data_IF_269114564817
#
_entry.id   IF_269114564817
#
_cell.length_a   1.000
_cell.length_b   1.000
_cell.length_c   1.000
_cell.angle_alpha   90.00
_cell.angle_beta   90.00
_cell.angle_gamma   90.00
#
_symmetry.space_group_name_H-M   'P 1'
#
loop_
_entity.id
_entity.type
_entity.pdbx_description
1 polymer ?
#
# COMPACT_ATOMS: atom_id res chain seq x y z
N UNK A 1 32.82 35.15 -56.99
CA UNK A 1 32.14 33.82 -56.63
C UNK A 1 33.14 32.88 -55.73
N UNK A 2 32.81 33.27 -54.46
CA UNK A 2 33.31 32.88 -53.39
C UNK A 2 32.62 31.80 -52.48
N UNK A 3 32.99 30.59 -52.66
CA UNK A 3 31.94 29.51 -51.86
C UNK A 3 32.61 28.93 -50.51
N UNK A 4 31.97 29.84 -49.30
CA UNK A 4 31.63 29.77 -47.70
C UNK A 4 31.97 28.07 -47.54
N UNK A 5 32.34 27.29 -47.00
CA UNK A 5 32.49 26.10 -46.22
C UNK A 5 32.18 25.89 -44.73
N UNK A 6 30.80 26.14 -44.52
CA UNK A 6 30.67 26.25 -43.05
C UNK A 6 31.21 24.90 -42.58
N UNK A 7 32.15 24.64 -41.61
CA UNK A 7 32.65 23.30 -41.07
C UNK A 7 31.66 23.04 -39.45
N UNK A 8 30.51 22.56 -39.41
CA UNK A 8 29.43 22.26 -38.36
C UNK A 8 30.39 21.58 -37.65
N UNK A 9 31.46 21.91 -36.65
CA UNK A 9 31.74 21.20 -35.16
C UNK A 9 30.40 20.17 -34.84
N UNK A 10 29.94 19.18 -34.99
CA UNK A 10 29.45 18.57 -33.81
C UNK A 10 30.39 18.16 -32.51
N UNK A 11 30.27 18.90 -31.42
CA UNK A 11 30.79 18.74 -30.12
C UNK A 11 29.22 17.43 -29.72
N UNK A 12 30.34 16.18 -29.12
CA UNK A 12 29.43 15.22 -28.85
C UNK A 12 29.92 15.36 -27.67
N UNK A 13 28.82 15.94 -26.99
CA UNK A 13 28.76 15.89 -25.25
C UNK A 13 28.64 14.46 -24.87
N UNK A 14 30.06 13.88 -24.32
CA UNK A 14 30.25 12.69 -23.37
C UNK A 14 29.55 13.09 -22.27
N UNK A 15 28.41 12.64 -22.19
CA UNK A 15 27.79 12.58 -20.54
C UNK A 15 28.48 11.20 -20.07
N UNK A 16 29.18 11.28 -19.17
CA UNK A 16 29.94 10.03 -18.87
C UNK A 16 28.82 9.84 -17.41
N UNK A 17 27.95 9.28 -17.54
CA UNK A 17 27.34 8.61 -16.19
C UNK A 17 27.91 7.89 -15.10
N UNK A 18 28.62 8.58 -14.26
CA UNK A 18 29.83 7.65 -13.19
C UNK A 18 28.50 6.77 -12.71
N UNK A 19 28.58 5.47 -12.89
CA UNK A 19 28.10 4.24 -11.82
C UNK A 19 28.38 4.84 -10.71
N UNK A 20 27.72 5.32 -9.68
CA UNK A 20 28.49 5.45 -8.52
C UNK A 20 27.35 4.06 -7.55
N UNK A 21 27.79 3.32 -6.87
CA UNK A 21 27.44 2.65 -6.09
C UNK A 21 26.29 3.20 -4.89
N UNK A 22 24.69 2.45 -4.99
CA UNK A 22 23.91 3.03 -4.57
C UNK A 22 23.68 2.38 -2.71
N UNK A 23 24.11 3.50 -1.92
CA UNK A 23 23.68 3.44 -0.52
C UNK A 23 22.73 3.31 -0.17
N UNK A 24 22.15 2.74 1.20
CA UNK A 24 21.47 2.43 2.10
C UNK A 24 20.08 3.48 2.19
N UNK A 25 20.82 4.66 1.94
CA UNK A 25 20.01 5.90 2.39
C UNK A 25 19.55 6.57 0.94
N UNK A 26 20.31 5.92 -0.28
CA UNK A 26 19.98 6.39 -1.39
C UNK A 26 18.38 5.62 -1.49
N UNK A 27 18.22 3.98 -1.68
CA UNK A 27 17.85 3.28 -1.90
C UNK A 27 16.37 3.83 -1.14
N UNK A 28 16.51 3.75 0.19
CA UNK A 28 15.20 3.94 1.05
C UNK A 28 14.31 5.40 0.60
N UNK A 29 15.35 6.50 0.08
CA UNK A 29 15.01 7.61 -0.10
C UNK A 29 14.10 7.36 -1.68
N UNK A 30 14.69 6.53 -2.64
CA UNK A 30 13.85 6.24 -3.92
C UNK A 30 12.53 5.14 -3.46
N UNK A 31 12.60 4.10 -2.51
CA UNK A 31 11.93 3.49 -1.73
C UNK A 31 10.26 4.67 -1.27
N UNK A 32 10.76 5.73 -0.66
CA UNK A 32 9.91 6.11 -0.24
C UNK A 32 8.72 6.86 -1.28
N UNK A 33 9.56 7.12 -2.50
CA UNK A 33 9.04 7.37 -4.01
C UNK A 33 8.38 7.00 -4.80
N UNK A 34 8.66 5.36 -4.69
CA UNK A 34 8.38 4.75 -5.95
C UNK A 34 7.53 3.18 -5.35
N UNK A 35 8.05 2.75 -4.05
CA UNK A 35 7.27 1.71 -3.17
C UNK A 35 5.88 1.55 -3.62
N UNK A 36 5.53 0.51 -4.17
CA UNK A 36 4.05 0.26 -4.58
C UNK A 36 2.68 0.24 -2.87
N UNK A 37 3.44 -0.60 -2.10
CA UNK A 37 3.63 -0.79 -1.18
C UNK A 37 2.72 -0.11 -0.32
N UNK A 38 4.02 0.76 -0.12
CA UNK A 38 4.44 2.32 0.78
C UNK A 38 3.32 3.12 -0.24
N UNK A 39 2.72 3.71 -1.07
CA UNK A 39 2.21 4.37 -1.72
C UNK A 39 0.59 3.86 -1.55
N UNK A 40 0.21 2.25 -1.56
CA UNK A 40 -1.24 1.79 -1.57
C UNK A 40 -1.34 2.14 0.35
N UNK A 41 -0.33 2.05 1.48
CA UNK A 41 -0.47 2.48 2.77
C UNK A 41 -0.70 4.49 2.66
N UNK A 42 -0.19 5.09 1.70
CA UNK A 42 -0.44 6.33 1.87
C UNK A 42 -1.95 6.63 1.17
N UNK A 43 -2.72 6.01 0.32
CA UNK A 43 -3.51 6.31 0.16
C UNK A 43 -4.61 5.77 0.47
N UNK A 44 -4.65 4.90 1.19
CA UNK A 44 -5.26 3.94 2.40
C UNK A 44 -5.32 4.88 3.92
N UNK A 45 -4.19 5.74 3.61
CA UNK A 45 -4.08 6.85 5.11
C UNK A 45 -5.18 8.14 4.48
N UNK A 46 -4.93 8.48 3.58
CA UNK A 46 -5.70 9.32 2.89
C UNK A 46 -7.14 9.79 2.86
N UNK A 47 -7.39 8.23 2.19
CA UNK A 47 -8.76 7.43 2.72
C UNK A 47 -9.45 7.56 3.83
N UNK A 48 -8.67 7.22 5.06
CA UNK A 48 -9.14 7.45 6.36
C UNK A 48 -9.14 8.41 6.55
N UNK A 49 -8.13 9.46 6.83
CA UNK A 49 -9.09 10.76 6.37
C UNK A 49 -9.80 11.53 6.29
N UNK A 50 -10.60 11.12 5.54
CA UNK A 50 -11.76 11.19 4.82
C UNK A 50 -13.09 10.98 5.91
N UNK A 51 -13.02 9.97 6.52
CA UNK A 51 -13.44 8.97 7.54
C UNK A 51 -14.62 10.15 8.71
N UNK A 52 -13.10 11.02 9.13
CA UNK A 52 -13.67 12.29 9.97
C UNK A 52 -14.79 13.03 9.76
N UNK A 53 -14.63 13.35 8.64
CA UNK A 53 -15.51 14.21 7.60
C UNK A 53 -16.90 13.63 7.24
N UNK A 54 -16.80 12.42 6.94
CA UNK A 54 -18.00 11.92 6.88
C UNK A 54 -18.69 11.52 8.06
N UNK A 55 -18.56 11.28 9.62
CA UNK A 55 -18.91 11.31 10.34
C UNK A 55 -19.32 12.19 10.52
N UNK A 56 -18.88 14.03 10.00
CA UNK A 56 -19.37 15.04 10.48
C UNK A 56 -20.45 15.51 9.63
N UNK A 57 -20.22 15.24 8.86
CA UNK A 57 -21.62 15.43 7.36
C UNK A 57 -22.63 15.28 8.17
N UNK A 58 -22.85 13.73 9.20
CA UNK A 58 -23.86 13.61 8.88
C UNK A 58 -24.69 14.32 10.45
N UNK A 59 -23.84 15.41 10.62
CA UNK A 59 -24.41 16.48 11.56
C UNK A 59 -25.11 17.64 10.99
N UNK A 60 -24.15 17.57 9.33
CA UNK A 60 -24.45 18.81 8.86
C UNK A 60 -26.14 18.86 8.07
N UNK A 61 -26.98 20.12 7.68
CA UNK A 61 -28.02 19.86 6.91
C UNK A 61 -27.54 18.94 5.66
N UNK A 62 -29.03 17.97 5.48
CA UNK A 62 -29.03 16.99 4.09
C UNK A 62 -30.39 17.97 3.66
N UNK A 63 -29.95 17.91 2.00
CA UNK A 63 -30.77 18.07 1.50
C UNK A 63 -31.11 16.95 0.16
N UNK A 64 -31.92 16.74 0.19
CA UNK A 64 -32.72 15.30 -1.13
C UNK A 64 -33.43 16.18 -2.06
N UNK A 65 -33.48 15.83 -2.89
CA UNK A 65 -34.41 16.01 -4.36
C UNK A 65 -34.90 15.19 -5.29
N UNK A 66 -36.01 14.99 -5.31
CA UNK A 66 -36.28 13.46 -6.14
C UNK A 66 -37.33 14.11 -6.71
N UNK A 67 -37.92 12.99 -7.95
CA UNK A 67 -38.55 13.27 -9.17
C UNK A 67 -39.00 11.88 -9.36
N UNK A 68 -40.27 11.69 -9.43
CA UNK A 68 -40.54 10.18 -10.00
C UNK A 68 -42.25 10.53 -10.58
N UNK A 69 -42.27 9.85 -12.10
CA UNK A 69 -42.85 9.80 -12.63
C UNK A 69 -43.86 8.73 -12.69
N UNK A 70 -45.14 8.63 -12.50
CA UNK A 70 -46.34 6.95 -12.51
C UNK A 70 -46.94 6.56 -13.68
N UNK A 71 -47.51 6.17 -14.36
CA UNK A 71 -47.82 5.71 -15.30
C UNK A 71 -49.19 4.60 -14.14
N UNK A 72 -50.23 5.04 -14.26
CA UNK A 72 -51.67 4.71 -13.67
C UNK A 72 -52.81 4.08 -14.99
N UNK A 73 -52.84 2.96 -14.32
CA UNK A 73 -54.03 2.12 -15.11
C UNK A 73 -55.54 1.68 -14.18
N UNK A 74 -55.95 1.94 -14.68
CA UNK A 74 -57.62 2.12 -13.68
C UNK A 74 -58.63 0.90 -14.68
N UNK A 75 -58.25 -0.24 -13.77
CA UNK A 75 -59.81 -1.59 -14.13
C UNK A 75 -60.71 -1.30 -13.39
N UNK A 76 -61.59 -1.71 -14.39
CA UNK A 76 -63.17 -1.56 -13.72
C UNK A 76 -64.04 -3.00 -14.03
N UNK A 77 -63.89 -3.84 -13.55
CA UNK A 77 -64.72 -4.95 -13.78
C UNK A 77 -63.66 -5.72 -14.67
N UNK A 78 -62.62 -5.76 -14.40
CA UNK A 78 -61.71 -6.52 -15.69
C UNK A 78 -61.15 -5.58 -17.08
N UNK A 79 -62.33 -4.43 -17.48
CA UNK A 79 -62.03 -3.60 -18.69
C UNK A 79 -60.87 -2.18 -18.03
N UNK A 80 -60.21 -2.03 -18.50
CA UNK A 80 -59.71 -0.35 -18.49
C UNK A 80 -60.60 0.30 -18.62
N UNK A 81 -60.22 1.46 -17.69
CA UNK A 81 -61.51 2.41 -17.63
C UNK A 81 -60.23 3.86 -17.77
N UNK A 82 -59.45 3.76 -17.54
CA UNK A 82 -58.62 5.26 -17.56
C UNK A 82 -57.14 4.64 -17.49
N UNK A 83 -56.19 5.63 -18.08
CA UNK A 83 -54.87 5.68 -18.25
C UNK A 83 -54.13 7.01 -17.63
N UNK A 84 -53.50 7.14 -16.69
CA UNK A 84 -53.29 8.46 -16.72
C UNK A 84 -51.85 8.59 -15.90
N UNK A 85 -51.04 9.84 -16.20
CA UNK A 85 -49.39 10.00 -15.72
C UNK A 85 -49.71 10.89 -14.41
N UNK A 86 -49.02 10.39 -13.47
CA UNK A 86 -48.80 11.64 -12.03
C UNK A 86 -47.51 11.81 -12.27
N UNK A 87 -46.90 12.81 -12.21
CA UNK A 87 -45.48 13.39 -12.04
C UNK A 87 -45.89 14.14 -10.26
N UNK A 88 -44.60 13.82 -9.82
CA UNK A 88 -44.33 14.13 -8.42
C UNK A 88 -42.72 14.78 -8.17
N UNK A 89 -42.62 15.93 -7.83
CA UNK A 89 -41.54 16.52 -7.48
C UNK A 89 -41.46 17.13 -6.38
N UNK A 90 -40.21 16.45 -5.24
CA UNK A 90 -39.94 16.71 -3.76
C UNK A 90 -38.63 17.26 -3.90
N UNK A 91 -38.37 18.93 -3.15
CA UNK A 91 -37.34 19.16 -2.12
C UNK A 91 -37.68 18.65 -0.54
N UNK A 92 -36.56 18.29 0.16
CA UNK A 92 -36.61 17.84 1.20
C UNK A 92 -35.11 18.59 2.14
N UNK A 93 -35.07 19.20 3.03
CA UNK A 93 -34.08 19.84 4.10
C UNK A 93 -34.18 19.33 5.23
N UNK A 94 -33.40 18.60 5.84
CA UNK A 94 -32.86 18.03 7.23
C UNK A 94 -32.05 18.22 8.24
N UNK A 95 -32.45 18.89 8.76
CA UNK A 95 -31.14 19.11 10.06
C UNK A 95 -31.26 18.65 11.47
N UNK A 96 -30.10 17.54 11.79
CA UNK A 96 -30.26 17.08 12.89
C UNK A 96 -29.90 18.09 14.10
N UNK A 97 -31.00 18.09 15.22
CA UNK A 97 -30.50 19.15 16.49
C UNK A 97 -30.19 18.10 17.99
N UNK A 98 -30.57 17.31 17.79
CA UNK A 98 -30.57 16.05 19.09
C UNK A 98 -30.27 13.94 18.74
N UNK A 99 -29.03 14.66 17.83
CA UNK A 99 -28.63 12.93 17.77
C UNK A 99 -27.82 11.90 18.34
N UNK A 100 -27.87 12.02 19.31
CA UNK A 100 -26.92 11.38 20.28
C UNK A 100 -26.19 9.86 19.55
N UNK A 101 -26.73 9.03 18.76
CA UNK A 101 -26.19 7.99 18.09
C UNK A 101 -24.98 8.99 16.59
N UNK A 102 -25.98 9.53 16.24
CA UNK A 102 -24.85 10.31 15.07
C UNK A 102 -23.65 11.32 15.86
N UNK A 103 -23.49 11.48 17.12
CA UNK A 103 -22.47 12.13 17.73
C UNK A 103 -21.60 11.55 18.25
N UNK A 104 -21.66 9.80 18.85
CA UNK A 104 -21.08 9.27 18.99
C UNK A 104 -20.42 8.54 17.84
N UNK A 105 -20.92 8.09 16.47
CA UNK A 105 -20.35 7.80 15.34
C UNK A 105 -19.73 8.80 14.56
N UNK A 106 -19.89 10.21 14.69
CA UNK A 106 -18.72 11.42 15.03
C UNK A 106 -17.67 11.15 15.92
N UNK A 107 -17.78 10.85 16.80
CA UNK A 107 -16.42 10.06 17.67
C UNK A 107 -15.97 9.33 16.93
N UNK A 108 -16.89 8.15 16.79
CA UNK A 108 -16.24 7.01 16.26
C UNK A 108 -15.21 6.73 15.06
N UNK A 109 -15.80 7.86 14.18
CA UNK A 109 -14.84 8.54 12.92
C UNK A 109 -14.01 8.93 13.01
N UNK A 110 -13.74 9.98 14.36
CA UNK A 110 -12.71 10.63 14.62
C UNK A 110 -11.44 9.67 14.78
N UNK A 111 -11.77 8.71 16.05
CA UNK A 111 -11.01 7.37 16.34
C UNK A 111 -10.41 6.64 15.48
N UNK A 112 -11.18 6.38 14.42
CA UNK A 112 -10.69 5.56 12.91
C UNK A 112 -9.75 6.71 12.37
N UNK A 113 -10.16 7.64 12.35
CA UNK A 113 -9.14 8.41 11.37
C UNK A 113 -7.67 7.82 12.41
N UNK A 114 -7.84 8.60 13.49
CA UNK A 114 -6.09 8.51 14.46
C UNK A 114 -5.77 7.20 13.71
N UNK A 115 -6.60 5.91 14.22
CA UNK A 115 -6.16 4.95 14.01
C UNK A 115 -5.81 4.44 12.60
N UNK A 116 -5.71 5.02 11.38
CA UNK A 116 -5.57 5.05 9.83
C UNK A 116 -4.39 5.98 10.41
N UNK A 117 -4.10 7.29 10.84
CA UNK A 117 -2.29 7.44 11.18
C UNK A 117 -1.58 6.94 11.47
N UNK A 118 -1.57 5.80 12.79
CA UNK A 118 -0.94 5.14 13.32
C UNK A 118 -1.00 3.93 12.85
N UNK A 119 -1.79 3.79 11.96
CA UNK A 119 -1.31 2.42 11.05
C UNK A 119 -0.65 2.92 10.03
N UNK A 120 0.00 3.93 9.03
CA UNK A 120 0.43 5.17 8.85
C UNK A 120 2.11 5.11 9.07
N UNK A 121 1.72 5.39 10.51
CA UNK A 121 3.18 5.67 10.53
C UNK A 121 4.05 4.45 11.21
N UNK A 122 2.95 3.41 11.58
CA UNK A 122 3.72 1.61 11.45
C UNK A 122 4.31 1.54 10.07
N UNK A 123 3.15 1.76 8.53
CA UNK A 123 3.91 1.55 7.52
C UNK A 123 5.67 2.37 7.01
N UNK A 124 5.63 3.45 7.66
CA UNK A 124 6.98 4.18 7.59
C UNK A 124 8.08 3.52 8.50
N UNK A 125 7.59 3.03 9.72
CA UNK A 125 8.66 1.96 9.74
C UNK A 125 8.76 0.77 9.24
N UNK A 126 7.77 0.40 8.78
CA UNK A 126 8.12 -0.97 8.34
C UNK A 126 8.89 -0.88 6.48
N UNK A 127 8.41 0.45 6.19
CA UNK A 127 9.55 0.84 5.08
C UNK A 127 10.88 0.66 5.54
N UNK A 128 11.58 0.95 6.18
CA UNK A 128 12.91 1.60 6.99
C UNK A 128 13.38 -0.11 7.28
N UNK A 129 12.67 -1.29 7.65
CA UNK A 129 13.09 -2.23 7.93
C UNK A 129 13.35 -3.21 7.11
N UNK A 130 12.03 -2.94 5.87
CA UNK A 130 12.23 -3.89 4.73
C UNK A 130 13.51 -3.35 4.04
N UNK A 131 13.58 -2.08 3.73
CA UNK A 131 14.31 -1.46 2.94
C UNK A 131 15.93 -2.09 3.18
N UNK A 132 16.20 -1.97 4.71
CA UNK A 132 17.15 -2.40 5.39
C UNK A 132 17.42 -3.47 5.10
N UNK A 133 16.46 -4.96 5.47
CA UNK A 133 16.63 -6.39 4.88
C UNK A 133 17.09 -6.43 3.59
N UNK A 134 16.11 -5.97 2.09
CA UNK A 134 16.21 -6.31 1.24
C UNK A 134 17.77 -6.04 0.80
N UNK A 135 18.16 -4.73 1.50
CA UNK A 135 19.51 -4.10 1.27
C UNK A 135 21.04 -5.29 1.66
N UNK A 136 20.40 -5.88 2.87
CA UNK A 136 21.24 -6.50 3.32
C UNK A 136 21.54 -7.86 2.97
N UNK A 137 20.42 -8.07 2.35
CA UNK A 137 20.09 -9.52 1.65
C UNK A 137 20.88 -9.60 0.30
N UNK A 138 20.51 -8.42 -0.02
CA UNK A 138 21.92 -8.30 -1.62
C UNK A 138 23.07 -8.60 -1.27
N UNK A 139 24.43 -8.13 -0.46
CA UNK A 139 24.83 -7.75 0.58
C UNK A 139 25.49 -9.38 0.66
N UNK A 140 25.04 -9.41 1.49
CA UNK A 140 24.93 -11.31 2.14
C UNK A 140 25.15 -12.20 0.75
N UNK A 141 23.90 -12.42 -0.26
CA UNK A 141 24.08 -13.32 -1.25
C UNK A 141 25.54 -12.86 -2.31
N UNK A 142 25.55 -11.54 -2.40
CA UNK A 142 27.12 -11.27 -3.15
C UNK A 142 28.54 -11.95 -2.40
N UNK A 143 27.96 -11.88 -0.47
CA UNK A 143 29.40 -12.56 0.00
C UNK A 143 29.39 -14.17 -0.31
N UNK A 144 28.25 -14.95 -0.14
CA UNK A 144 27.86 -16.05 -0.10
C UNK A 144 28.26 -16.91 -1.71
N UNK A 145 28.19 -15.23 -2.55
CA UNK A 145 28.38 -16.04 -3.85
C UNK A 145 30.37 -15.76 -4.50
N UNK A 146 30.66 -14.90 -3.61
CA UNK A 146 32.25 -14.70 -3.65
C UNK A 146 32.94 -15.95 -3.02
N UNK A 147 32.52 -17.03 -1.65
CA UNK A 147 32.73 -17.68 -1.24
C UNK A 147 32.51 -18.94 -2.14
N UNK A 148 31.79 -18.95 -2.70
CA UNK A 148 31.23 -20.19 -3.63
C UNK A 148 32.71 -20.11 -5.13
N UNK A 149 33.04 -19.25 -5.23
CA UNK A 149 33.51 -18.49 -6.01
C UNK A 149 35.41 -18.87 -5.90
N UNK A 150 35.43 -18.82 -4.65
CA UNK A 150 36.61 -19.50 -3.92
C UNK A 150 36.85 -20.56 -3.71
N UNK A 151 35.50 -21.28 -3.53
CA UNK A 151 35.65 -22.80 -3.09
C UNK A 151 35.78 -23.12 -4.03
N UNK A 152 34.94 -22.96 -5.52
CA UNK A 152 35.34 -23.45 -6.92
C UNK A 152 36.56 -23.77 -7.15
N UNK A 153 37.23 -22.62 -7.20
CA UNK A 153 38.80 -22.15 -7.49
C UNK A 153 40.01 -23.48 -6.92
N UNK A 154 39.45 -23.10 -5.40
CA UNK A 154 40.29 -24.10 -4.37
C UNK A 154 40.03 -25.73 -5.21
N UNK A 155 38.53 -26.30 -5.26
CA UNK A 155 38.49 -27.85 -5.39
C UNK A 155 38.97 -28.17 -7.10
N UNK A 156 39.02 -26.94 -8.03
CA UNK A 156 39.46 -27.12 -8.95
C UNK A 156 40.75 -26.93 -9.63
N UNK A 157 41.76 -26.67 -8.93
CA UNK A 157 43.02 -26.63 -8.21
C UNK A 157 43.24 -27.96 -8.04
N UNK A 158 42.51 -28.76 -7.05
CA UNK A 158 42.97 -29.95 -6.41
C UNK A 158 42.95 -31.19 -7.52
N UNK A 159 41.55 -30.73 -8.08
CA UNK A 159 41.22 -31.79 -9.29
C UNK A 159 42.15 -32.06 -10.14
N UNK A 160 42.72 -30.61 -10.85
CA UNK A 160 43.80 -30.73 -11.53
C UNK A 160 45.66 -31.51 -11.23
N UNK A 161 45.70 -31.04 -9.59
CA UNK A 161 46.55 -31.70 -9.06
C UNK A 161 46.18 -33.57 -8.97
N UNK A 162 45.24 -33.74 -8.82
CA UNK A 162 44.90 -35.58 -8.31
C UNK A 162 44.73 -35.81 -10.39
N UNK A 163 44.61 -35.29 -11.54
CA UNK A 163 45.16 -35.98 -12.35
C UNK A 163 46.01 -35.79 -13.07
N UNK A 164 47.14 -34.75 -12.63
CA UNK A 164 48.62 -34.53 -12.66
C UNK A 164 49.30 -36.15 -11.90
N UNK A 165 48.84 -36.35 -11.15
CA UNK A 165 49.04 -37.64 -10.22
C UNK A 165 48.95 -38.93 -10.46
N UNK A 166 47.47 -38.81 -11.26
CA UNK A 166 46.99 -40.12 -11.99
C UNK A 166 48.36 -40.24 -13.34
N UNK A 167 48.30 -39.50 -14.34
CA UNK A 167 48.99 -38.82 -15.67
C UNK A 167 50.48 -39.56 -15.39
N UNK A 168 51.23 -39.88 -13.80
CA UNK A 168 52.31 -40.21 -13.70
C UNK A 168 52.37 -41.62 -12.78
N UNK A 169 51.32 -41.79 -12.32
CA UNK A 169 50.74 -43.32 -11.60
C UNK A 169 51.04 -43.54 -10.22
N UNK A 170 50.63 -42.06 -10.04
CA UNK A 170 51.01 -41.66 -8.10
C UNK A 170 49.17 -41.68 -7.73
N UNK A 171 48.68 -41.44 -8.42
CA UNK A 171 47.00 -41.55 -7.79
C UNK A 171 46.59 -42.55 -8.53
N UNK A 172 45.38 -43.11 -8.09
CA UNK A 172 44.10 -44.17 -8.68
C UNK A 172 43.02 -43.32 -9.42
N UNK A 173 42.51 -44.17 -10.30
CA UNK A 173 41.61 -43.46 -11.18
C UNK A 173 40.26 -42.92 -10.29
N UNK A 174 39.57 -43.53 -9.64
CA UNK A 174 38.91 -43.56 -8.34
C UNK A 174 38.81 -42.50 -8.02
N UNK A 175 40.33 -41.93 -7.25
CA UNK A 175 40.45 -40.78 -6.46
C UNK A 175 40.26 -39.64 -7.84
N UNK A 176 40.51 -39.40 -9.18
CA UNK A 176 40.56 -38.88 -10.45
C UNK A 176 38.73 -38.60 -10.10
N UNK A 177 38.06 -39.58 -9.91
CA UNK A 177 36.48 -39.71 -10.12
C UNK A 177 36.02 -38.67 -9.08
N UNK A 178 36.04 -38.93 -7.92
CA UNK A 178 36.11 -38.77 -6.70
C UNK A 178 36.14 -37.33 -6.64
N UNK A 179 37.35 -36.39 -7.18
CA UNK A 179 38.14 -35.24 -7.39
C UNK A 179 37.36 -34.25 -8.36
N UNK A 180 36.86 -35.28 -9.35
CA UNK A 180 35.85 -34.90 -10.11
C UNK A 180 34.01 -34.44 -9.98
N UNK A 181 33.99 -35.32 -9.18
CA UNK A 181 32.81 -35.32 -8.52
C UNK A 181 32.37 -33.99 -8.04
N UNK A 182 33.48 -33.88 -6.68
CA UNK A 182 33.61 -32.89 -6.03
C UNK A 182 33.92 -31.14 -6.75
N UNK A 183 34.47 -31.18 -7.86
CA UNK A 183 34.57 -30.44 -8.63
C UNK A 183 32.92 -29.60 -9.28
N UNK A 184 32.21 -30.72 -9.73
CA UNK A 184 30.61 -30.80 -10.25
C UNK A 184 29.67 -30.10 -9.16
N UNK A 185 29.96 -30.65 -8.08
CA UNK A 185 29.05 -30.53 -7.19
C UNK A 185 29.28 -28.86 -6.66
N UNK A 186 31.01 -27.91 -6.52
CA UNK A 186 31.01 -26.70 -6.37
C UNK A 186 31.17 -25.60 -7.64
N UNK A 187 30.87 -26.26 -8.32
CA UNK A 187 30.38 -25.52 -9.99
C UNK A 187 28.80 -25.48 -9.76
N UNK A 188 27.89 -26.63 -9.37
CA UNK A 188 26.39 -26.53 -9.36
C UNK A 188 26.17 -25.72 -7.94
N UNK A 189 26.54 -25.56 -6.76
CA UNK A 189 27.09 -24.33 -5.93
C UNK A 189 26.83 -22.89 -6.39
N UNK A 190 27.99 -22.38 -6.94
CA UNK A 190 28.43 -21.30 -7.26
C UNK A 190 27.01 -21.22 -8.39
N UNK A 191 26.77 -21.87 -9.19
CA UNK A 191 25.42 -21.32 -10.46
C UNK A 191 24.11 -21.17 -9.22
N UNK A 192 23.80 -21.66 -8.50
CA UNK A 192 22.88 -21.88 -7.59
C UNK A 192 22.48 -19.65 -6.39
N UNK A 193 24.32 -19.80 -6.01
CA UNK A 193 24.63 -18.36 -5.41
C UNK A 193 24.43 -17.28 -6.34
N UNK A 194 24.50 -17.77 -7.75
CA UNK A 194 24.63 -16.68 -9.15
C UNK A 194 22.98 -16.21 -8.99
N UNK A 195 22.17 -17.36 -8.96
CA UNK A 195 20.53 -17.11 -9.07
C UNK A 195 20.20 -17.01 -7.60
N UNK A 196 20.79 -16.87 -6.93
CA UNK A 196 20.32 -16.39 -5.12
C UNK A 196 20.67 -14.49 -5.37
N UNK A 197 21.64 -14.28 -6.01
CA UNK A 197 21.97 -12.63 -6.32
C UNK A 197 20.81 -11.97 -7.07
N UNK A 198 20.91 -12.89 -8.08
CA UNK A 198 19.85 -12.16 -9.07
C UNK A 198 18.52 -11.92 -8.65
N UNK A 199 17.91 -12.97 -7.81
CA UNK A 199 16.78 -12.74 -7.17
C UNK A 199 16.90 -12.33 -5.60
N UNK A 200 17.86 -11.97 -5.36
CA UNK A 200 17.98 -11.02 -4.20
C UNK A 200 17.97 -9.41 -4.86
N UNK A 201 18.52 -9.39 -6.17
CA UNK A 201 18.42 -7.80 -6.17
C UNK A 201 17.17 -7.47 -7.16
N UNK A 202 16.83 -8.56 -7.59
CA UNK A 202 15.37 -8.01 -8.39
C UNK A 202 14.47 -7.77 -7.33
N UNK A 203 14.54 -8.74 -6.25
CA UNK A 203 13.49 -7.90 -4.93
C UNK A 203 13.99 -6.73 -4.32
N UNK A 204 15.56 -5.98 -4.63
CA UNK A 204 15.50 -4.73 -4.15
C UNK A 204 15.16 -3.40 -5.63
N UNK A 205 15.16 -4.12 -6.74
CA UNK A 205 14.90 -4.01 -7.62
C UNK A 205 13.40 -3.48 -7.98
N UNK A 206 12.70 -3.96 -7.32
CA UNK A 206 10.96 -4.29 -7.26
C UNK A 206 10.54 -2.88 -6.15
N UNK A 207 11.65 -2.74 -5.09
CA UNK A 207 10.97 -1.98 -3.87
C UNK A 207 11.58 -0.44 -4.62
N UNK A 208 12.25 -0.19 -5.73
CA UNK A 208 12.81 0.98 -6.26
C UNK A 208 12.26 1.76 -7.35
N UNK A 209 11.90 0.24 -8.11
CA UNK A 209 11.07 0.52 -9.35
C UNK A 209 11.95 0.83 -10.54
N UNK A 210 13.30 0.70 -10.35
CA UNK A 210 14.74 0.62 -11.41
C UNK A 210 15.50 -0.24 -11.15
N UNK A 211 16.24 -0.08 -12.34
CA UNK A 211 17.13 -1.48 -12.03
C UNK A 211 18.11 -0.78 -11.43
N UNK A 212 18.98 -2.13 -10.06
CA UNK A 212 20.34 -1.45 -9.44
C UNK A 212 21.60 -2.21 -9.82
N UNK A 213 21.95 -1.77 -10.39
CA UNK A 213 23.83 -2.20 -10.51
C UNK A 213 24.42 -2.55 -10.07
N UNK A 214 24.55 -1.51 -9.11
CA UNK A 214 25.26 -1.90 -7.74
C UNK A 214 25.08 -1.56 -6.54
N UNK A 215 25.19 -2.41 -5.02
CA UNK A 215 25.18 -1.48 -3.66
C UNK A 215 26.73 -1.23 -3.18
N UNK A 216 26.41 -0.39 -2.36
CA UNK A 216 27.68 0.13 -1.79
C UNK A 216 27.98 -0.99 -0.57
N UNK A 217 29.06 -1.56 -0.20
CA UNK A 217 30.14 -3.19 0.92
C UNK A 217 29.73 -1.98 1.79
N UNK A 218 29.71 -2.70 3.16
CA UNK A 218 29.62 -2.52 4.42
C UNK A 218 30.92 -2.39 4.61
N UNK A 219 31.35 -0.92 5.66
CA UNK A 219 32.38 -0.65 6.17
C UNK A 219 33.35 -1.64 7.08
N UNK A 220 34.10 -2.35 6.96
CA UNK A 220 34.93 -3.36 7.49
C UNK A 220 35.38 -3.52 8.68
N UNK A 221 34.78 -2.36 9.45
CA UNK A 221 34.92 -1.94 10.80
C UNK A 221 33.69 -1.35 11.54
N UNK A 222 33.17 -2.41 12.42
CA UNK A 222 31.39 -2.37 12.94
C UNK A 222 31.78 -2.68 14.51
N UNK A 223 31.45 -1.60 14.89
CA UNK A 223 31.84 -1.64 16.32
C UNK A 223 30.39 -2.33 17.38
N UNK A 224 30.22 -3.05 17.64
CA UNK A 224 29.11 -3.29 18.28
C UNK A 224 28.91 -3.01 19.48
N UNK A 225 28.37 -1.98 19.78
CA UNK A 225 28.58 -1.44 21.17
C UNK A 225 26.73 -1.94 21.69
N UNK A 226 27.23 -2.22 23.46
CA UNK A 226 25.85 -2.30 24.29
C UNK A 226 24.87 -1.41 24.05
N UNK A 227 23.76 -2.18 23.95
CA UNK A 227 22.30 -1.11 23.68
C UNK A 227 22.01 -0.09 24.94
N UNK A 228 21.84 1.31 25.03
CA UNK A 228 21.73 1.96 25.76
C UNK A 228 20.12 2.27 25.98
N UNK A 229 18.89 2.28 26.97
CA UNK A 229 19.76 1.92 28.60
C UNK A 229 20.55 0.55 28.63
N UNK A 230 20.69 -0.35 29.48
CA UNK A 230 21.20 -1.70 29.74
C UNK A 230 19.82 -1.81 30.85
N UNK A 231 19.03 -2.05 30.39
CA UNK A 231 17.94 -2.67 30.90
C UNK A 231 16.55 -2.84 29.81
N UNK A 232 16.58 -4.64 29.91
CA UNK A 232 15.19 -5.19 29.40
C UNK A 232 13.92 -4.30 29.46
N UNK A 233 13.77 -3.93 30.70
CA UNK A 233 12.50 -3.47 31.27
C UNK A 233 12.14 -2.08 30.66
N UNK A 234 13.27 -1.40 30.40
CA UNK A 234 13.12 0.37 29.56
C UNK A 234 13.07 -0.05 28.13
N UNK A 235 13.94 -1.16 27.92
CA UNK A 235 13.60 -0.89 26.38
C UNK A 235 11.76 -1.91 26.26
N UNK A 236 11.52 -2.83 27.13
CA UNK A 236 9.61 -2.99 27.36
C UNK A 236 8.99 -1.68 27.00
N UNK A 237 9.41 -0.94 27.79
CA UNK A 237 8.62 0.37 27.99
C UNK A 237 8.64 1.03 26.67
N UNK A 238 9.55 1.07 26.14
CA UNK A 238 9.90 2.40 24.69
C UNK A 238 8.93 1.43 23.94
N UNK A 239 9.09 0.08 23.99
CA UNK A 239 8.73 -0.45 22.76
C UNK A 239 6.97 -0.54 23.31
N UNK A 240 6.30 -0.25 24.07
CA UNK A 240 5.33 -0.19 24.20
C UNK A 240 4.60 1.44 24.16
N UNK A 241 5.54 2.24 24.26
CA UNK A 241 5.26 3.95 24.10
C UNK A 241 5.03 4.25 22.13
N UNK A 242 6.39 3.69 21.96
CA UNK A 242 6.50 3.75 20.41
C UNK A 242 5.65 2.96 19.49
N UNK A 243 4.95 1.94 19.63
CA UNK A 243 4.57 0.70 19.13
C UNK A 243 3.19 1.01 18.45
N UNK A 244 3.27 1.65 17.21
CA UNK A 244 2.24 2.03 16.35
C UNK A 244 0.97 1.01 16.43
N UNK A 245 1.46 -0.45 16.22
CA UNK A 245 0.53 -1.62 15.71
C UNK A 245 -0.66 -1.11 16.78
N UNK A 246 0.47 -0.60 18.26
CA UNK A 246 -0.44 -1.20 19.57
C UNK A 246 -1.42 0.69 19.89
N UNK A 247 -0.91 1.41 19.45
CA UNK A 247 -1.45 2.43 19.24
C UNK A 247 -2.73 2.50 18.25
N UNK A 248 -2.74 2.33 16.96
CA UNK A 248 -4.00 1.64 16.12
C UNK A 248 -5.01 0.63 16.95
N UNK A 249 -4.38 -0.35 17.69
CA UNK A 249 -5.02 -1.25 18.26
C UNK A 249 -6.12 -0.80 19.73
N UNK A 250 -5.28 -0.11 20.36
CA UNK A 250 -6.20 1.05 21.03
C UNK A 250 -7.57 1.90 21.05
N UNK A 251 -7.01 2.84 19.64
CA UNK A 251 -7.97 3.44 19.27
C UNK A 251 -8.85 2.70 18.54
N UNK A 252 -8.57 1.70 17.59
CA UNK A 252 -10.02 0.92 17.69
C UNK A 252 -10.53 0.42 18.50
N UNK A 253 -10.13 0.01 19.49
CA UNK A 253 -11.02 -0.23 20.76
C UNK A 253 -11.81 1.22 21.11
N UNK A 254 -11.37 2.42 21.66
CA UNK A 254 -12.00 3.57 21.73
C UNK A 254 -13.01 3.67 20.65
N UNK A 255 -12.83 3.34 19.21
CA UNK A 255 -13.81 3.67 18.22
C UNK A 255 -15.27 2.55 18.81
N UNK A 256 -15.02 1.25 18.86
CA UNK A 256 -15.87 0.20 18.99
C UNK A 256 -16.65 0.41 20.12
N UNK A 257 -16.05 1.40 21.55
CA UNK A 257 -16.54 1.92 22.49
C UNK A 257 -17.68 2.80 22.26
N UNK A 258 -17.22 3.66 21.17
CA UNK A 258 -18.08 4.54 20.71
C UNK A 258 -19.20 4.03 19.63
N UNK A 259 -18.69 3.11 19.01
CA UNK A 259 -19.77 2.33 18.71
C UNK A 259 -21.27 1.92 19.28
N UNK A 260 -20.78 1.35 20.41
CA UNK A 260 -21.68 0.59 21.15
C UNK A 260 -22.86 1.85 21.91
N UNK A 261 -21.77 2.82 22.50
CA UNK A 261 -22.61 4.28 22.64
C UNK A 261 -23.55 4.19 21.59
N UNK A 262 -23.13 4.49 20.36
CA UNK A 262 -24.48 5.19 18.95
C UNK A 262 -25.33 4.14 19.41
N UNK A 263 -24.99 3.02 19.17
CA UNK A 263 -26.16 1.83 19.25
C UNK A 263 -26.75 1.98 20.22
N UNK A 264 -26.10 2.28 22.20
CA UNK A 264 -27.13 2.03 22.76
C UNK A 264 -27.82 3.75 22.90
N UNK A 265 -27.82 4.69 22.21
CA UNK A 265 -27.99 5.65 22.23
C UNK A 265 -29.51 5.89 20.97
N UNK A 266 -29.47 5.07 20.37
CA UNK A 266 -30.85 4.86 19.67
C UNK A 266 -32.16 4.38 20.19
N UNK A 267 -31.91 4.47 21.55
CA UNK A 267 -33.40 4.19 22.64
C UNK A 267 -33.37 5.62 22.72
N UNK A 268 -32.88 6.64 22.53
CA UNK A 268 -33.01 7.76 23.25
C UNK A 268 -33.76 8.47 22.29
N UNK A 269 -34.48 9.54 22.55
CA UNK A 269 -35.02 11.04 21.52
C UNK A 269 -34.29 11.34 20.73
N UNK A 270 -35.17 11.67 19.50
CA UNK A 270 -34.16 11.89 18.00
C UNK A 270 -34.72 13.26 18.08
N UNK A 271 -34.18 15.06 17.72
CA UNK A 271 -34.61 15.42 17.37
C UNK A 271 -33.97 15.79 16.33
N UNK A 272 -35.03 16.25 14.90
CA UNK A 272 -34.47 16.93 13.26
C UNK A 272 -35.72 17.84 13.40
N UNK A 273 -34.73 18.96 12.60
CA UNK A 273 -35.78 19.95 11.67
C UNK A 273 -35.99 19.12 10.44
N UNK A 274 -37.32 19.39 10.05
CA UNK A 274 -37.44 18.99 8.15
C UNK A 274 -38.42 19.97 8.00
N UNK A 275 -38.05 20.44 6.64
CA UNK A 275 -38.95 21.28 5.72
C UNK A 275 -39.05 20.42 4.08
N UNK A 276 -39.91 20.37 3.75
CA UNK A 276 -40.18 19.57 2.27
C UNK A 276 -40.77 21.05 1.56
N UNK A 277 -40.88 20.57 0.70
CA UNK A 277 -41.77 21.36 -0.79
C UNK A 277 -41.90 20.05 -2.00
N UNK A 278 -43.01 19.62 -1.59
CA UNK A 278 -43.57 18.18 -2.99
C UNK A 278 -44.87 19.48 -3.90
N UNK A 279 -44.28 19.25 -4.80
CA UNK A 279 -45.27 19.65 -6.02
C UNK A 279 -45.85 17.80 -6.84
N UNK A 280 -46.62 18.01 -7.06
CA UNK A 280 -47.58 16.73 -7.70
C UNK A 280 -48.54 17.35 -8.98
N UNK A 281 -48.32 16.54 -10.18
CA UNK A 281 -49.42 16.83 -11.65
C UNK A 281 -49.96 15.57 -11.78
N UNK A 282 -50.87 15.34 -12.13
CA UNK A 282 -51.98 14.24 -12.18
C UNK A 282 -52.46 15.21 -13.70
N UNK A 283 -52.64 14.30 -15.09
CA UNK A 283 -53.35 13.85 -16.02
C UNK A 283 -54.34 13.29 -16.31
N UNK A 284 -55.29 13.02 -15.09
CA UNK A 284 -56.40 12.23 -14.88
C UNK A 284 -57.56 13.29 -15.57
N UNK A 285 -58.07 12.80 -16.26
CA UNK A 285 -59.36 13.44 -17.43
C UNK A 285 -60.32 12.79 -16.10
N UNK A 286 -60.99 13.85 -15.53
CA UNK A 286 -62.38 13.47 -14.93
C UNK A 286 -63.63 13.57 -15.85
N UNK A 287 -64.39 12.24 -16.12
CA UNK A 287 -65.67 12.51 -16.89
C UNK A 287 -66.51 13.72 -16.89
N UNK A 288 -66.04 13.82 -14.92
CA UNK A 288 -67.60 14.49 -15.01
C UNK A 288 -67.58 16.61 -14.95
N UNK A 289 -66.07 16.67 -15.94
CA UNK A 289 -66.19 17.84 -15.49
C UNK A 289 -65.39 19.19 -14.47
N UNK A 290 -65.13 18.22 -13.10
CA UNK A 290 -64.78 19.04 -12.00
C UNK A 290 -63.14 18.72 -12.24
N UNK A 291 -63.13 19.96 -12.87
CA UNK A 291 -61.43 20.44 -12.46
C UNK A 291 -61.39 20.02 -11.14
N UNK A 292 -60.54 19.05 -10.71
CA UNK A 292 -59.77 19.00 -9.43
C UNK A 292 -58.41 19.56 -9.35
N UNK A 293 -58.42 20.69 -9.08
CA UNK A 293 -57.47 21.76 -9.17
C UNK A 293 -56.32 20.94 -8.24
N UNK A 294 -54.76 21.80 -8.81
CA UNK A 294 -53.59 21.21 -8.06
C UNK A 294 -53.51 21.65 -6.62
N UNK A 295 -53.69 20.63 -5.81
CA UNK A 295 -53.12 21.02 -4.63
C UNK A 295 -51.91 21.91 -3.98
N UNK A 296 -51.86 22.73 -3.56
CA UNK A 296 -50.89 23.29 -2.67
C UNK A 296 -50.51 22.82 -1.55
#
# INVERSE_FOLDING_TARGET
>A
MKRNRNCILLSILSITFTIEADNLLDIYNEALENDPQFKAAEYTYLSGKEIKKQGMAALLPSISLSGQTTWNEYYQLGELQNEYNSFSQAARISQPLLRLDTWFNFRRSKFLTDASEADFAFQQQNLIVRTAELYFNVLRSIDNLNAAISEEVAIKKQLDQTKQRYEVGLSAITEVQEAQLAYDVSLAAKIRREGEVFTAREALNALVGREIVSVDALVNEMRVTNPVPDSKDDWVQKGIENNFRLKAANLRTKASKNNARSAAANHLPKIDIVGSRVESETNQFSFDGIDTGSAF
#
